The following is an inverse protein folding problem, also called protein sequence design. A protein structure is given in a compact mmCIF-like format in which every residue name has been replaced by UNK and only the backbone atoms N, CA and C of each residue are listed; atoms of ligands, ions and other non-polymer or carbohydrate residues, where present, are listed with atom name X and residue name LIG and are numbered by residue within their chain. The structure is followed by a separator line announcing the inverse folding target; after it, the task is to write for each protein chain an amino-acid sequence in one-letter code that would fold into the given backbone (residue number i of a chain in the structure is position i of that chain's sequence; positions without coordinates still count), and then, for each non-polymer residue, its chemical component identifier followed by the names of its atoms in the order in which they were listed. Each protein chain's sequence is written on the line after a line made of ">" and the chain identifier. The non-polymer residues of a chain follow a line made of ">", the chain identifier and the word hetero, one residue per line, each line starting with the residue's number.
data_IF_028866905200
#
_entry.id   IF_028866905200
#
_cell.length_a   1.000
_cell.length_b   1.000
_cell.length_c   1.000
_cell.angle_alpha   90.00
_cell.angle_beta   90.00
_cell.angle_gamma   90.00
#
_symmetry.space_group_name_H-M   'P 1'
#
loop_
_entity.id
_entity.type
_entity.pdbx_description
1 polymer ?
#
# COMPACT_ATOMS: atom_id res chain seq x y z
N UNK A 1 8.61 -6.79 0.83
CA UNK A 1 9.23 -5.65 2.23
C UNK A 1 9.71 -4.02 1.66
N UNK A 2 8.74 -3.64 1.74
CA UNK A 2 9.44 -2.05 1.58
C UNK A 2 10.76 -1.43 2.63
N UNK A 3 11.20 -0.67 2.49
CA UNK A 3 11.98 -0.28 3.90
C UNK A 3 11.10 0.28 5.17
N UNK A 4 10.11 0.98 4.92
CA UNK A 4 9.60 1.16 6.20
C UNK A 4 9.10 -0.01 6.98
N UNK A 5 8.12 -1.03 6.40
CA UNK A 5 8.37 -2.56 6.78
C UNK A 5 9.32 -2.90 7.26
N UNK A 6 10.53 -2.94 6.64
CA UNK A 6 12.01 -3.48 7.68
C UNK A 6 12.34 -2.81 8.77
N UNK A 7 12.34 -1.51 8.83
CA UNK A 7 12.22 -0.90 10.05
C UNK A 7 11.00 -1.24 10.96
N UNK A 8 10.27 -1.13 10.64
CA UNK A 8 8.82 -1.70 11.91
C UNK A 8 9.46 -3.25 12.19
N UNK A 9 9.63 -3.99 11.25
CA UNK A 9 10.44 -5.37 11.62
C UNK A 9 11.40 -5.73 12.53
N UNK A 10 12.58 -5.19 12.63
CA UNK A 10 13.61 -4.77 13.37
C UNK A 10 12.99 -4.03 14.64
N UNK A 11 12.26 -3.21 14.65
CA UNK A 11 11.68 -2.77 16.13
C UNK A 11 10.65 -4.19 16.72
N UNK A 12 9.70 -4.30 16.13
CA UNK A 12 8.93 -4.73 16.47
C UNK A 12 9.25 -6.76 16.35
N UNK A 13 10.59 -7.13 15.76
CA UNK A 13 10.99 -8.54 15.97
C UNK A 13 10.34 -9.14 15.15
N UNK A 14 9.47 -9.18 14.30
CA UNK A 14 8.47 -9.71 13.18
C UNK A 14 9.25 -10.19 12.31
N UNK A 15 9.05 -11.60 11.62
CA UNK A 15 9.51 -12.07 10.53
C UNK A 15 8.67 -11.18 9.84
N UNK A 16 9.78 -11.57 8.01
CA UNK A 16 9.67 -11.36 7.07
C UNK A 16 8.29 -11.56 6.42
N UNK A 17 7.24 -10.69 5.96
CA UNK A 17 5.73 -11.39 5.57
C UNK A 17 6.37 -11.86 4.07
N UNK A 18 5.52 -12.78 3.35
CA UNK A 18 5.58 -12.66 2.06
C UNK A 18 4.38 -13.34 1.59
N UNK A 19 2.84 -12.59 2.04
CA UNK A 19 1.51 -13.11 1.59
C UNK A 19 1.72 -12.32 -0.02
N UNK A 20 2.36 -10.98 -0.35
CA UNK A 20 1.81 -10.12 -1.13
C UNK A 20 2.74 -10.85 -2.65
N UNK A 21 4.20 -11.53 -2.20
CA UNK A 21 4.99 -11.85 -3.09
C UNK A 21 4.39 -13.33 -3.60
N UNK A 22 3.97 -13.95 -2.42
CA UNK A 22 2.89 -15.01 -3.06
C UNK A 22 1.47 -15.68 -4.05
N UNK A 23 1.15 -13.63 -3.64
CA UNK A 23 -0.33 -12.98 -4.03
C UNK A 23 0.55 -13.03 -5.73
N UNK A 24 1.38 -12.41 -5.73
CA UNK A 24 2.09 -12.07 -7.20
C UNK A 24 2.07 -13.64 -8.10
N UNK A 25 2.67 -13.88 -7.28
CA UNK A 25 3.21 -15.58 -7.77
C UNK A 25 2.28 -16.06 -8.13
N UNK A 26 1.21 -16.67 -7.45
CA UNK A 26 -0.19 -17.20 -8.16
C UNK A 26 -0.91 -16.05 -9.42
N UNK A 27 -1.19 -14.89 -9.35
CA UNK A 27 -1.65 -14.06 -10.14
C UNK A 27 -1.17 -14.07 -11.84
N UNK A 28 0.50 -14.35 -11.68
CA UNK A 28 1.18 -14.69 -12.46
C UNK A 28 1.48 -16.13 -13.05
N UNK A 29 1.21 -16.88 -12.47
CA UNK A 29 1.04 -18.37 -12.89
C UNK A 29 2.42 -18.38 -12.54
N UNK A 30 3.33 -18.00 -11.88
CA UNK A 30 4.62 -18.15 -11.06
C UNK A 30 4.84 -18.98 -10.10
N UNK A 31 6.54 -19.51 -10.24
CA UNK A 31 6.92 -20.95 -9.07
C UNK A 31 7.03 -19.29 -7.25
N UNK A 32 6.69 -20.38 -6.29
CA UNK A 32 6.71 -19.56 -5.02
C UNK A 32 7.99 -19.25 -4.82
N UNK A 33 9.37 -20.16 -5.79
CA UNK A 33 10.68 -19.78 -5.21
C UNK A 33 10.97 -18.34 -5.57
N UNK A 34 10.44 -17.21 -6.23
CA UNK A 34 10.61 -15.97 -6.51
C UNK A 34 9.82 -14.67 -5.76
N UNK A 35 8.94 -15.67 -4.45
CA UNK A 35 8.80 -14.56 -3.80
C UNK A 35 9.04 -13.68 -3.40
N UNK A 36 10.59 -13.60 -2.45
CA UNK A 36 11.02 -12.03 -2.14
C UNK A 36 11.13 -11.00 -3.20
N UNK A 37 11.90 -11.27 -4.27
CA UNK A 37 11.36 -10.27 -5.36
C UNK A 37 9.73 -10.04 -5.80
N UNK A 38 9.26 -11.19 -6.24
CA UNK A 38 7.63 -10.96 -6.23
C UNK A 38 6.85 -10.15 -5.14
N UNK A 39 7.36 -10.21 -4.29
CA UNK A 39 7.16 -9.60 -2.95
C UNK A 39 7.57 -8.10 -2.97
N UNK A 40 8.61 -7.59 -3.15
CA UNK A 40 8.68 -6.46 -3.59
C UNK A 40 8.12 -5.53 -4.91
N UNK A 41 8.44 -6.20 -6.01
CA UNK A 41 7.35 -6.02 -7.07
C UNK A 41 5.85 -5.63 -6.79
N UNK A 42 5.08 -6.53 -5.81
CA UNK A 42 3.96 -6.66 -5.81
C UNK A 42 3.54 -5.05 -5.26
N UNK A 43 4.65 -4.96 -4.23
CA UNK A 43 4.65 -3.85 -3.00
C UNK A 43 4.68 -2.35 -3.71
N UNK A 44 5.63 -2.41 -4.90
CA UNK A 44 5.45 -1.77 -5.36
C UNK A 44 4.90 -1.02 -6.36
N UNK A 45 4.21 -2.08 -7.21
CA UNK A 45 3.07 -2.18 -8.15
C UNK A 45 1.99 -2.03 -7.83
N UNK A 46 0.91 -2.61 -6.63
CA UNK A 46 0.28 -1.68 -6.39
C UNK A 46 0.69 -0.37 -5.44
N UNK A 47 1.53 -0.37 -4.79
CA UNK A 47 1.56 1.27 -4.30
C UNK A 47 1.66 2.33 -5.61
N UNK A 48 2.39 2.05 -6.92
CA UNK A 48 2.35 2.88 -7.94
C UNK A 48 1.00 3.12 -8.66
N UNK A 49 -0.14 1.90 -8.66
CA UNK A 49 -1.21 1.75 -8.84
C UNK A 49 -2.27 2.86 -7.92
N UNK A 50 -1.93 2.42 -6.48
CA UNK A 50 -2.87 3.70 -5.84
C UNK A 50 -2.48 4.74 -5.48
N UNK A 51 -1.29 4.98 -5.97
CA UNK A 51 -0.41 6.34 -6.04
C UNK A 51 -1.01 7.25 -7.14
N UNK A 52 -1.41 7.12 -8.16
CA UNK A 52 -2.03 7.10 -9.68
C UNK A 52 -3.78 7.47 -9.51
N UNK A 53 -3.88 6.28 -8.27
CA UNK A 53 -6.04 6.95 -7.84
C UNK A 53 -5.26 7.49 -7.08
N UNK A 54 -4.58 8.49 -5.92
CA UNK A 54 -4.25 8.99 -4.78
C UNK A 54 -4.29 10.40 -5.82
N UNK A 55 -3.31 10.24 -6.89
CA UNK A 55 -3.04 12.05 -7.57
C UNK A 55 -4.41 12.08 -8.43
N UNK A 56 -5.20 11.24 -8.89
CA UNK A 56 -6.50 11.35 -9.70
C UNK A 56 -7.06 11.99 -8.94
N UNK A 57 -7.34 11.61 -7.22
CA UNK A 57 -8.34 12.05 -6.95
C UNK A 57 -7.90 13.68 -6.18
N UNK A 58 -6.92 13.75 -6.20
CA UNK A 58 -6.69 15.22 -5.86
C UNK A 58 -6.23 15.97 -6.70
N UNK A 59 -6.40 16.04 -8.21
CA UNK A 59 -6.77 17.05 -9.58
C UNK A 59 -8.15 16.99 -9.22
N UNK A 60 -8.87 16.09 -8.97
CA UNK A 60 -10.39 16.52 -9.05
C UNK A 60 -11.35 16.65 -7.38
N UNK A 61 -9.95 17.47 -6.99
CA UNK A 61 -10.13 18.19 -5.49
C UNK A 61 -10.41 17.60 -4.13
N UNK A 62 -10.46 16.40 -4.17
CA UNK A 62 -10.37 15.31 -3.21
C UNK A 62 -9.35 14.89 -2.17
N UNK A 63 -8.92 15.63 -1.36
CA UNK A 63 -8.30 15.70 -0.52
C UNK A 63 -8.49 16.20 1.29
N UNK A 64 -7.36 16.04 1.68
CA UNK A 64 -7.40 15.92 3.23
C UNK A 64 -7.78 14.86 3.59
N UNK A 65 -7.73 15.14 5.30
CA UNK A 65 -7.50 13.78 6.27
C UNK A 65 -8.89 12.60 6.66
N UNK A 66 -10.15 13.11 5.84
CA UNK A 66 -11.08 12.21 5.66
C UNK A 66 -11.05 11.25 4.30
N UNK A 67 -10.27 11.90 3.25
CA UNK A 67 -10.39 11.13 2.13
C UNK A 67 -8.80 10.10 2.60
N UNK A 68 -7.80 10.95 3.28
CA UNK A 68 -6.63 9.91 3.80
C UNK A 68 -7.39 8.58 4.29
N UNK A 69 -8.36 8.64 5.29
CA UNK A 69 -8.98 7.63 5.62
C UNK A 69 -9.66 6.29 4.76
N UNK A 70 -10.26 7.17 4.32
CA UNK A 70 -11.17 6.41 3.14
C UNK A 70 -10.46 5.94 2.47
N UNK A 71 -9.39 6.25 1.65
CA UNK A 71 -7.96 6.03 0.87
C UNK A 71 -7.39 4.60 1.57
N UNK A 72 -7.14 4.80 2.85
CA UNK A 72 -6.63 3.88 3.62
C UNK A 72 -7.12 2.59 3.72
N UNK A 73 -8.91 2.74 3.75
CA UNK A 73 -9.85 1.31 3.82
C UNK A 73 -9.72 0.93 2.13
N UNK A 74 -9.53 1.63 1.01
CA UNK A 74 -9.35 1.40 -0.30
C UNK A 74 -7.93 0.67 -0.19
N UNK A 75 -6.79 1.10 0.06
CA UNK A 75 -5.96 0.13 0.16
C UNK A 75 -5.26 -1.20 0.89
N UNK A 76 -6.41 -0.97 1.90
CA UNK A 76 -6.34 -2.16 2.57
C UNK A 76 -7.87 -2.99 1.71
N UNK A 77 -8.51 -2.88 1.02
CA UNK A 77 -9.38 -3.72 0.34
C UNK A 77 -8.86 -4.14 -0.72
N UNK A 78 -7.86 -3.40 -1.35
CA UNK A 78 -7.17 -3.96 -2.33
C UNK A 78 -6.58 -5.26 -2.23
N UNK A 79 -5.71 -4.96 -0.76
CA UNK A 79 -4.92 -5.82 -0.49
C UNK A 79 -5.64 -7.14 -0.53
N UNK A 80 -6.77 -7.17 0.33
CA UNK A 80 -7.45 -8.40 1.08
C UNK A 80 -8.10 -8.82 -0.07
N UNK A 81 -8.72 -8.21 -0.98
CA UNK A 81 -9.25 -8.96 -2.45
C UNK A 81 -8.12 -9.67 -2.92
N UNK A 82 -6.99 -9.19 -3.38
CA UNK A 82 -5.99 -9.87 -4.13
C UNK A 82 -5.52 -11.15 -3.52
N UNK A 83 -5.65 -11.22 -2.13
CA UNK A 83 -4.67 -12.13 -1.50
C UNK A 83 -6.37 -12.99 -1.25
N UNK A 84 -7.06 -13.04 -0.72
CA UNK A 84 -7.90 -13.54 -0.49
C UNK A 84 -8.27 -14.59 -2.04
N UNK A 85 -8.21 -13.49 -2.73
CA UNK A 85 -8.75 -13.98 -4.10
C UNK A 85 -8.07 -14.91 -4.72
N UNK A 86 -6.55 -15.19 -4.19
CA UNK A 86 -5.49 -16.42 -4.80
C UNK A 86 -5.36 -17.19 -3.78
N UNK A 87 -6.13 -16.96 -2.46
CA UNK A 87 -6.22 -17.70 -1.27
C UNK A 87 -4.49 -17.66 -0.91
N UNK A 88 -3.97 -17.00 -0.96
CA UNK A 88 -2.67 -16.74 -0.16
C UNK A 88 -2.69 -15.69 1.50
N UNK A 89 -3.77 -15.33 1.59
CA UNK A 89 -4.46 -14.51 2.39
C UNK A 89 -5.65 -15.37 3.15
N UNK A 90 -5.46 -14.94 4.79
CA UNK A 90 -6.89 -15.10 5.83
C UNK A 90 -7.61 -13.74 5.89
N UNK A 91 -8.88 -14.11 6.16
CA UNK A 91 -9.85 -13.16 6.67
C UNK A 91 -8.75 -11.90 8.09
N UNK A 92 -9.03 -10.48 7.02
CA UNK A 92 -8.37 -9.92 8.76
C UNK A 92 -8.46 -9.73 10.11
N UNK A 93 -10.17 -10.36 10.39
CA UNK A 93 -10.95 -10.72 11.29
C UNK A 93 -10.03 -11.95 12.52
N UNK A 94 -9.54 -12.87 11.46
CA UNK A 94 -8.73 -13.86 12.01
C UNK A 94 -6.87 -14.01 12.27
N UNK A 95 -6.69 -12.25 12.11
CA UNK A 95 -5.47 -12.13 12.54
C UNK A 95 -5.33 -11.66 13.63
N UNK A 96 -3.86 -11.73 14.48
CA UNK A 96 -3.43 -10.96 15.47
C UNK A 96 -3.65 -9.69 15.55
N UNK A 97 -4.29 -9.09 16.82
CA UNK A 97 -4.37 -7.88 16.44
C UNK A 97 -3.56 -6.72 16.20
N UNK A 98 -2.17 -7.13 16.76
CA UNK A 98 -0.87 -6.28 16.31
C UNK A 98 -0.54 -6.21 15.04
N UNK A 99 -0.98 -7.41 14.09
CA UNK A 99 -0.50 -7.60 12.86
C UNK A 99 -2.09 -6.44 12.24
N UNK A 100 -3.11 -6.61 12.34
CA UNK A 100 -3.76 -5.51 12.17
C UNK A 100 -3.87 -4.17 12.30
N UNK A 101 -3.16 -3.66 13.41
CA UNK A 101 -2.74 -2.85 13.64
C UNK A 101 -1.06 -2.14 12.94
N UNK A 102 -0.87 -2.82 12.46
CA UNK A 102 0.78 -2.64 12.03
C UNK A 102 0.04 -2.16 10.27
N UNK A 103 -1.21 -3.29 10.09
CA UNK A 103 -1.37 -3.39 8.43
C UNK A 103 -2.02 -2.03 7.91
N UNK A 104 -3.01 -1.16 8.91
CA UNK A 104 -3.61 -0.19 9.43
C UNK A 104 -2.59 1.04 9.07
N UNK A 105 -1.35 0.59 9.92
CA UNK A 105 -0.48 1.83 10.23
C UNK A 105 0.13 2.26 9.07
N UNK A 106 0.76 1.32 8.08
CA UNK A 106 0.94 1.04 7.33
C UNK A 106 0.52 1.88 6.33
N UNK A 107 -0.64 1.52 5.72
CA UNK A 107 -1.61 1.71 4.78
C UNK A 107 -1.90 3.56 5.20
N UNK A 108 -2.37 3.74 6.45
CA UNK A 108 -2.55 4.80 6.91
C UNK A 108 -1.20 5.81 6.17
N UNK A 109 0.20 5.24 7.02
CA UNK A 109 0.98 6.05 6.32
C UNK A 109 1.21 6.03 4.83
N UNK A 110 1.10 5.29 4.16
CA UNK A 110 1.13 5.41 2.27
C UNK A 110 -0.13 6.41 1.88
N UNK A 111 -1.30 6.18 2.54
CA UNK A 111 -1.87 7.06 1.93
C UNK A 111 -2.06 8.64 2.43
N UNK A 112 -1.08 9.32 3.48
CA UNK A 112 -0.72 10.09 4.28
C UNK A 112 0.04 10.56 3.32
N UNK A 113 1.50 9.81 3.28
CA UNK A 113 2.75 10.33 2.20
C UNK A 113 2.25 10.22 1.02
N UNK A 114 1.14 9.72 0.40
CA UNK A 114 0.86 10.20 -1.48
C UNK A 114 0.11 11.46 -1.17
N UNK A 115 -0.68 11.65 -0.78
CA UNK A 115 -1.18 13.28 -0.42
C UNK A 115 0.04 14.42 -0.25
N UNK A 116 0.82 13.97 0.46
CA UNK A 116 1.28 14.89 0.92
C UNK A 116 2.47 15.41 -0.41
N UNK A 117 2.90 14.75 -0.81
CA UNK A 117 3.33 14.84 -2.37
C UNK A 117 2.67 15.07 -3.55
N UNK A 118 1.68 14.90 -3.61
CA UNK A 118 0.85 15.07 -4.38
C UNK A 118 0.05 16.84 -4.46
N UNK A 119 0.45 17.53 -3.06
CA UNK A 119 -0.43 18.43 -2.68
C UNK A 119 0.91 19.33 -2.91
N UNK A 120 2.24 18.63 -2.63
CA UNK A 120 3.41 19.73 -2.97
C UNK A 120 3.30 20.21 -4.43
N UNK A 121 3.74 18.85 -5.20
CA UNK A 121 3.67 18.78 -6.59
C UNK A 121 2.44 19.92 -7.27
N UNK A 122 1.56 19.75 -7.10
CA UNK A 122 0.27 20.30 -7.25
C UNK A 122 0.89 22.04 -7.48
N UNK A 123 1.04 22.22 -6.09
CA UNK A 123 1.09 23.48 -5.67
C UNK A 123 2.28 24.12 -6.29
N UNK A 124 3.30 23.63 -6.96
CA UNK A 124 4.51 23.88 -7.50
C UNK A 124 4.10 23.93 -8.86
N UNK A 125 3.20 23.20 -9.50
CA UNK A 125 3.02 23.31 -11.05
C UNK A 125 1.97 24.41 -11.21
N UNK A 126 1.14 24.95 -10.24
CA UNK A 126 0.18 25.89 -10.42
C UNK A 126 1.09 27.35 -9.86
N UNK A 127 2.28 27.64 -9.21
CA UNK A 127 3.00 28.66 -9.02
C UNK A 127 3.75 28.77 -10.22
N UNK A 128 4.14 27.34 -10.97
CA UNK A 128 5.14 27.86 -12.07
C UNK A 128 4.06 28.41 -13.41
N UNK A 129 2.76 27.81 -13.53
CA UNK A 129 1.60 28.34 -13.97
C UNK A 129 1.39 29.33 -14.63
N UNK A 130 1.04 30.33 -13.27
CA UNK A 130 1.11 31.84 -13.12
C UNK A 130 2.02 32.53 -13.57
N UNK A 131 3.17 32.13 -14.00
CA UNK A 131 4.50 33.36 -14.84
C UNK A 131 4.28 33.60 -16.01
#
# INVERSE_FOLDING_TARGET
>A
MTAGEKVEQALARRPNSHVPGLTLARLLSRPDTEKEKLNLTMHHGQGALLGLVRATMGVYGTRGPFVDFIFTGMRLSVDQTLENWVGSGALPWTWPVDEQVIDIVHKGVFAFATEYICEFWFQYVAACSSR
#
